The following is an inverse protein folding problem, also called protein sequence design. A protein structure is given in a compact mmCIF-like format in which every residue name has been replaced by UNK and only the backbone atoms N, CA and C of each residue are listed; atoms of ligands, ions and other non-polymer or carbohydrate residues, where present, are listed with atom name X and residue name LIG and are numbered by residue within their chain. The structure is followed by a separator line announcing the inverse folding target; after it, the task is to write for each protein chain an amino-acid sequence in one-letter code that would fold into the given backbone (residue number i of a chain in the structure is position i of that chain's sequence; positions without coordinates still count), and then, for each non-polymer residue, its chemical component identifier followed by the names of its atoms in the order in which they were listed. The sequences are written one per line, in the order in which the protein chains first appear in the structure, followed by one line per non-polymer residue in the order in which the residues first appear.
data_IF_131135278934
#
_entry.id   IF_131135278934
#
_cell.length_a   1.000
_cell.length_b   1.000
_cell.length_c   1.000
_cell.angle_alpha   90.00
_cell.angle_beta   90.00
_cell.angle_gamma   90.00
#
_symmetry.space_group_name_H-M   'P 1'
#
loop_
_entity.id
_entity.type
_entity.pdbx_description
1 polymer ?
#
# COMPACT_ATOMS: atom_id res chain seq x y z
N UNK A 1 2.01 -31.71 -21.59
CA UNK A 1 1.57 -32.20 -20.12
C UNK A 1 2.69 -31.81 -19.17
N UNK A 2 2.34 -30.60 -18.59
CA UNK A 2 2.93 -29.84 -17.44
C UNK A 2 2.68 -30.14 -16.04
N UNK A 3 3.90 -30.97 -15.59
CA UNK A 3 3.58 -31.98 -14.53
C UNK A 3 4.57 -30.42 -13.65
N UNK A 4 3.85 -29.70 -12.87
CA UNK A 4 5.13 -28.47 -12.19
C UNK A 4 5.33 -28.77 -10.71
N UNK A 5 4.48 -30.02 -10.08
CA UNK A 5 5.09 -30.16 -8.38
C UNK A 5 4.76 -31.15 -8.10
N UNK A 6 5.66 -32.62 -7.72
CA UNK A 6 4.79 -33.87 -6.98
C UNK A 6 5.45 -33.59 -5.22
N UNK A 7 4.65 -33.93 -4.94
CA UNK A 7 4.85 -33.87 -3.23
C UNK A 7 4.97 -32.53 -2.51
N UNK A 8 4.74 -32.83 -1.19
CA UNK A 8 4.36 -31.49 -0.39
C UNK A 8 5.09 -30.46 -0.19
N UNK A 9 5.41 -29.79 -1.36
CA UNK A 9 6.07 -28.34 -1.63
C UNK A 9 5.72 -27.05 -1.52
N UNK A 10 5.92 -26.70 0.01
CA UNK A 10 5.67 -25.44 0.61
C UNK A 10 6.13 -24.17 -0.63
N UNK A 11 4.81 -23.55 -1.24
CA UNK A 11 4.93 -22.48 -1.91
C UNK A 11 5.80 -21.01 -1.21
N UNK A 12 6.96 -21.10 -2.23
CA UNK A 12 7.53 -20.26 -1.97
C UNK A 12 7.47 -18.39 -2.45
N UNK A 13 6.89 -17.96 -1.14
CA UNK A 13 6.79 -16.51 -0.97
C UNK A 13 7.61 -15.35 -1.33
N UNK A 14 8.92 -15.93 -0.95
CA UNK A 14 10.07 -14.78 -1.31
C UNK A 14 11.08 -15.53 -1.24
N UNK A 15 11.56 -15.06 -2.38
CA UNK A 15 13.02 -15.52 -2.69
C UNK A 15 14.33 -15.61 -1.57
N UNK A 16 14.41 -14.91 -0.70
CA UNK A 16 15.50 -14.61 0.20
C UNK A 16 14.68 -15.11 1.68
N UNK A 17 15.60 -15.73 2.35
CA UNK A 17 14.99 -15.77 3.57
C UNK A 17 14.73 -14.78 4.41
N UNK A 18 13.29 -14.59 4.61
CA UNK A 18 13.13 -13.02 5.36
C UNK A 18 13.42 -13.10 7.17
N UNK A 19 13.67 -12.21 7.50
CA UNK A 19 13.61 -12.29 9.15
C UNK A 19 12.39 -11.10 9.62
N UNK A 20 12.25 -10.90 10.48
CA UNK A 20 11.27 -9.63 11.37
C UNK A 20 12.37 -8.77 11.02
N UNK A 21 12.02 -7.65 10.15
CA UNK A 21 12.70 -6.30 9.90
C UNK A 21 11.65 -5.25 10.60
N UNK A 22 12.42 -4.49 11.87
CA UNK A 22 11.35 -3.76 12.35
C UNK A 22 11.81 -2.19 12.01
N UNK A 23 11.42 -1.54 12.21
CA UNK A 23 11.48 0.46 11.96
C UNK A 23 11.55 0.99 13.91
N UNK A 24 12.33 1.50 13.65
CA UNK A 24 12.44 2.40 15.24
C UNK A 24 11.35 3.63 15.18
N UNK A 25 10.98 3.78 16.64
CA UNK A 25 9.52 4.83 16.45
C UNK A 25 10.52 6.35 16.86
N UNK A 26 10.93 6.16 15.91
CA UNK A 26 11.27 7.87 15.82
C UNK A 26 10.49 8.61 14.88
N UNK A 27 9.65 9.64 15.15
CA UNK A 27 9.45 11.30 14.34
C UNK A 27 10.07 11.44 13.29
N UNK A 28 9.84 11.45 12.06
CA UNK A 28 10.11 11.52 10.71
C UNK A 28 9.30 13.17 10.05
N UNK A 29 10.20 14.06 9.15
CA UNK A 29 9.42 15.12 8.94
C UNK A 29 8.37 14.30 7.73
N UNK A 30 7.22 14.47 7.60
CA UNK A 30 5.93 14.22 7.07
C UNK A 30 6.11 14.96 5.38
N UNK A 31 5.73 14.59 4.31
CA UNK A 31 5.29 15.50 3.52
C UNK A 31 4.79 16.79 3.27
N UNK A 32 4.90 18.03 2.81
CA UNK A 32 4.52 18.91 3.04
C UNK A 32 2.85 18.54 2.11
N UNK A 33 1.69 19.47 2.23
CA UNK A 33 0.54 19.23 1.68
C UNK A 33 0.41 19.46 0.29
N UNK A 34 1.15 20.32 -0.26
CA UNK A 34 1.01 20.22 -1.24
C UNK A 34 1.73 18.85 -2.08
N UNK A 35 2.81 18.64 -1.72
CA UNK A 35 3.61 17.55 -1.92
C UNK A 35 2.42 16.10 -1.80
N UNK A 36 1.72 15.99 -0.64
CA UNK A 36 0.62 14.65 -0.76
C UNK A 36 0.22 14.85 -1.81
N UNK A 37 -0.55 16.18 -1.83
CA UNK A 37 -1.34 16.36 -3.07
C UNK A 37 -1.24 16.37 -4.83
N UNK A 38 0.22 16.35 -4.94
CA UNK A 38 0.31 16.43 -6.44
C UNK A 38 0.20 15.41 -6.80
N UNK A 39 -0.34 14.57 -6.98
CA UNK A 39 -0.50 13.41 -7.61
C UNK A 39 -2.14 13.10 -7.13
N UNK A 40 -2.53 13.82 -6.78
CA UNK A 40 -4.22 14.05 -6.39
C UNK A 40 -5.16 14.01 -7.57
N UNK A 41 -5.96 13.02 -8.76
CA UNK A 41 -6.86 13.38 -9.71
C UNK A 41 -7.78 14.45 -9.52
N UNK A 42 -7.91 15.08 -8.36
CA UNK A 42 -8.87 16.18 -7.72
C UNK A 42 -8.51 16.50 -6.36
N UNK A 43 -8.51 17.73 -5.87
CA UNK A 43 -8.13 18.32 -4.78
C UNK A 43 -8.81 19.45 -4.52
N UNK A 44 -9.73 19.74 -3.10
CA UNK A 44 -10.41 20.98 -2.94
C UNK A 44 -9.95 21.42 -1.62
N UNK A 45 -9.65 22.64 -1.61
CA UNK A 45 -9.40 23.00 0.23
C UNK A 45 -8.19 22.09 0.99
N UNK A 46 -7.04 21.49 0.38
CA UNK A 46 -5.96 20.72 0.72
C UNK A 46 -6.68 19.78 0.90
N UNK A 47 -7.53 19.04 0.45
CA UNK A 47 -8.03 17.58 0.49
C UNK A 47 -7.64 16.76 -0.57
N UNK A 48 -8.21 15.42 -0.57
CA UNK A 48 -8.70 14.71 -1.81
C UNK A 48 -10.03 14.89 -1.79
N UNK A 49 -10.47 15.11 -3.42
CA UNK A 49 -12.24 14.56 -3.52
C UNK A 49 -12.24 13.62 -4.23
N UNK A 50 -13.10 13.27 -3.78
CA UNK A 50 -13.98 12.07 -3.85
C UNK A 50 -15.60 12.39 -4.06
N UNK A 51 -16.54 11.46 -4.90
CA UNK A 51 -17.59 11.37 -4.94
C UNK A 51 -18.18 11.05 -3.63
N UNK A 52 -18.90 11.82 -3.16
CA UNK A 52 -19.69 11.52 -2.19
C UNK A 52 -20.85 10.25 -2.45
N UNK A 53 -20.69 8.87 -1.85
CA UNK A 53 -21.88 8.10 -2.11
C UNK A 53 -22.59 8.35 -0.56
N UNK A 54 -24.02 9.06 -0.88
CA UNK A 54 -24.89 9.32 0.07
C UNK A 54 -26.27 8.97 -0.67
N UNK A 55 -26.70 7.25 -0.35
CA UNK A 55 -27.92 7.00 -0.03
C UNK A 55 -28.66 7.98 0.70
N UNK A 56 -29.68 9.33 0.20
CA UNK A 56 -30.77 9.66 1.16
C UNK A 56 -31.80 8.28 0.71
N UNK A 57 -32.61 8.16 1.52
CA UNK A 57 -34.29 7.31 1.48
C UNK A 57 -35.13 7.81 0.76
#
# INVERSE_FOLDING_TARGET
PNQAVSGDVVATSHPIPMVNVYREDAILPSLTQEQALSGAPESADGRFKVNAILDED
#
